data_IF_079549138008
#
_entry.id   IF_079549138008
#
_cell.length_a   1.000
_cell.length_b   1.000
_cell.length_c   1.000
_cell.angle_alpha   90.00
_cell.angle_beta   90.00
_cell.angle_gamma   90.00
#
_symmetry.space_group_name_H-M   'P 1'
#
loop_
_entity.id
_entity.type
_entity.pdbx_description
1 polymer ?
#
# COMPACT_ATOMS: atom_id res chain seq x y z
N UNK A 1 24.21 14.96 -6.35
CA UNK A 1 23.10 14.58 -5.85
C UNK A 1 21.95 15.58 -5.50
N UNK A 2 21.81 17.04 -5.45
CA UNK A 2 21.85 18.44 -5.09
C UNK A 2 20.66 18.50 -6.68
N UNK A 3 21.12 18.46 -7.48
CA UNK A 3 20.53 18.59 -9.02
C UNK A 3 19.40 17.71 -9.34
N UNK A 4 19.45 16.63 -8.48
CA UNK A 4 18.08 15.98 -9.06
C UNK A 4 17.04 15.77 -7.96
N UNK A 5 17.08 16.18 -6.72
CA UNK A 5 16.16 16.46 -5.49
C UNK A 5 15.92 17.68 -6.46
N UNK A 6 16.29 19.13 -6.87
CA UNK A 6 16.03 20.15 -7.51
C UNK A 6 15.35 20.21 -9.09
N UNK A 7 15.50 19.13 -9.63
CA UNK A 7 14.27 18.62 -11.34
C UNK A 7 13.68 18.20 -10.40
N UNK A 8 13.35 16.82 -9.54
CA UNK A 8 12.14 16.80 -9.46
C UNK A 8 11.19 17.37 -8.16
N UNK A 9 11.52 18.62 -7.34
CA UNK A 9 10.78 19.55 -7.47
C UNK A 9 10.63 20.51 -8.46
N UNK A 10 11.42 20.87 -8.95
CA UNK A 10 11.18 21.40 -10.32
C UNK A 10 9.50 21.02 -11.31
N UNK A 11 9.97 20.11 -11.21
CA UNK A 11 8.55 19.65 -12.17
C UNK A 11 7.38 18.69 -11.35
N UNK A 12 7.69 19.01 -10.25
CA UNK A 12 6.76 19.02 -9.37
C UNK A 12 5.66 20.57 -9.49
N UNK A 13 6.70 21.45 -9.17
CA UNK A 13 6.05 22.63 -9.14
C UNK A 13 5.38 23.02 -10.58
N UNK A 14 5.74 22.68 -12.06
CA UNK A 14 5.10 22.65 -13.19
C UNK A 14 3.83 22.05 -12.96
N UNK A 15 3.88 21.06 -12.68
CA UNK A 15 2.56 20.06 -11.84
C UNK A 15 1.57 21.12 -11.25
N UNK A 16 2.14 21.02 -10.49
CA UNK A 16 1.01 21.73 -9.30
C UNK A 16 0.51 23.24 -9.92
N UNK A 17 1.59 24.04 -10.76
CA UNK A 17 1.03 25.22 -11.57
C UNK A 17 -0.19 24.98 -12.43
N UNK A 18 0.14 23.51 -13.18
CA UNK A 18 -0.96 23.05 -14.25
C UNK A 18 -2.50 23.09 -13.17
N UNK A 19 -2.53 22.37 -12.49
CA UNK A 19 -3.87 22.44 -11.79
C UNK A 19 -3.98 23.35 -11.04
N UNK A 20 -3.27 25.09 -10.39
CA UNK A 20 -3.80 25.90 -9.42
C UNK A 20 -4.28 27.18 -10.81
N UNK A 21 -4.23 26.47 -12.35
CA UNK A 21 -4.75 27.26 -13.27
C UNK A 21 -6.29 27.39 -13.23
N UNK A 22 -6.86 26.65 -12.21
CA UNK A 22 -8.13 26.52 -11.68
C UNK A 22 -8.39 26.98 -10.47
N UNK A 23 -8.90 28.57 -10.10
CA UNK A 23 -9.16 29.36 -9.17
C UNK A 23 -9.46 28.40 -7.68
N UNK A 24 -10.53 27.55 -8.01
CA UNK A 24 -10.76 26.48 -7.04
C UNK A 24 -9.54 25.45 -6.27
N UNK A 25 -8.75 25.67 -7.28
CA UNK A 25 -7.45 24.52 -6.77
C UNK A 25 -6.21 25.24 -6.09
N UNK A 26 -5.53 24.91 -5.08
CA UNK A 26 -4.29 25.54 -4.30
C UNK A 26 -3.32 24.13 -3.79
N UNK A 27 -2.10 25.06 -4.44
CA UNK A 27 -1.13 23.89 -4.02
C UNK A 27 -0.29 24.22 -2.82
N UNK A 28 -0.41 22.89 -1.70
CA UNK A 28 -0.06 22.69 -0.28
C UNK A 28 1.44 22.44 -0.19
N UNK A 29 1.79 21.71 -1.17
CA UNK A 29 2.68 21.33 -0.94
C UNK A 29 3.16 19.98 -1.43
N UNK A 30 4.55 19.06 -1.44
CA UNK A 30 4.93 17.94 -1.46
C UNK A 30 4.49 17.17 -0.62
N UNK A 31 3.73 15.89 -0.70
CA UNK A 31 3.54 14.77 0.34
C UNK A 31 4.38 14.21 0.18
N UNK A 32 5.25 14.12 -0.94
CA UNK A 32 6.88 12.91 -1.06
C UNK A 32 7.61 13.22 -2.42
N UNK A 33 8.69 12.71 -2.23
CA UNK A 33 9.22 12.93 -3.32
C UNK A 33 10.09 11.30 -3.57
N UNK A 34 9.63 10.48 -4.86
CA UNK A 34 9.94 8.94 -5.28
C UNK A 34 10.94 9.00 -5.74
N UNK A 35 11.25 7.40 -5.81
CA UNK A 35 12.14 7.11 -6.88
C UNK A 35 12.36 7.63 -8.16
N UNK A 36 10.67 7.23 -8.53
CA UNK A 36 10.05 6.90 -9.82
C UNK A 36 9.02 8.11 -10.34
N UNK A 37 8.61 8.94 -9.24
CA UNK A 37 7.72 10.27 -9.13
C UNK A 37 7.46 10.87 -7.89
N UNK A 38 6.70 11.90 -7.97
CA UNK A 38 6.27 12.61 -6.42
C UNK A 38 5.13 12.36 -6.51
N UNK A 39 4.52 12.93 -5.37
CA UNK A 39 3.26 13.36 -4.67
C UNK A 39 2.80 14.66 -4.44
N UNK A 40 1.88 15.11 -4.76
CA UNK A 40 1.59 16.94 -4.40
C UNK A 40 0.38 16.78 -3.23
N UNK A 41 0.41 17.68 -2.78
CA UNK A 41 -0.69 17.66 -1.79
C UNK A 41 -1.36 18.76 -2.58
N UNK A 42 -3.08 19.15 -2.60
CA UNK A 42 -3.31 20.27 -3.54
C UNK A 42 -4.79 20.10 -2.01
N UNK A 43 -5.83 21.28 -2.50
CA UNK A 43 -6.79 21.54 -2.09
C UNK A 43 -7.78 21.90 -3.04
N UNK A 44 -9.23 21.01 -2.75
CA UNK A 44 -10.01 22.21 -4.43
C UNK A 44 -11.14 22.67 -3.39
N UNK A 45 -11.69 23.88 -3.31
CA UNK A 45 -12.40 24.44 -3.03
C UNK A 45 -14.24 24.10 -3.61
N UNK A 46 -15.19 24.40 -3.18
CA UNK A 46 -16.49 24.52 -3.86
C UNK A 46 -16.80 25.46 -4.61
N UNK A 47 -18.06 26.20 -4.88
CA UNK A 47 -18.33 27.24 -5.50
C UNK A 47 -18.59 28.28 -4.92
N UNK A 48 -18.50 27.99 -3.12
CA UNK A 48 -19.23 29.26 -2.60
C UNK A 48 -16.77 29.58 -1.77
N UNK A 49 -16.15 28.81 -2.43
CA UNK A 49 -14.95 29.23 -1.60
C UNK A 49 -14.57 28.52 -0.88
N UNK A 50 -15.29 27.55 -0.49
CA UNK A 50 -15.17 26.70 1.01
C UNK A 50 -13.83 25.84 0.69
N UNK A 51 -13.61 24.70 1.52
CA UNK A 51 -12.76 23.64 1.70
C UNK A 51 -13.65 22.58 0.99
N UNK A 52 -13.76 21.76 0.16
CA UNK A 52 -14.54 20.83 -0.32
C UNK A 52 -14.25 19.64 0.05
N UNK A 53 -12.09 19.61 -0.54
CA UNK A 53 -11.71 18.33 -0.49
C UNK A 53 -10.54 18.63 -0.45
N UNK A 54 -8.99 17.91 0.20
CA UNK A 54 -8.01 17.49 0.06
C UNK A 54 -7.28 16.43 -1.30
N UNK A 55 -6.76 16.45 -1.67
CA UNK A 55 -6.30 15.38 -2.87
C UNK A 55 -5.02 15.17 -2.92
N UNK A 56 -4.22 13.95 -3.12
CA UNK A 56 -2.78 13.51 -3.34
C UNK A 56 -3.10 13.64 -5.06
N UNK A 57 -1.57 14.07 -5.84
CA UNK A 57 -1.70 14.21 -7.15
C UNK A 57 -0.42 13.74 -7.18
N UNK A 58 -0.40 12.32 -7.59
CA UNK A 58 0.86 11.62 -8.28
C UNK A 58 0.87 11.85 -9.48
N UNK A 59 2.51 12.29 -9.83
CA UNK A 59 3.01 12.11 -10.68
C UNK A 59 4.31 11.78 -11.53
N UNK A 60 4.86 11.06 -12.51
CA UNK A 60 6.10 10.28 -13.45
C UNK A 60 6.99 11.84 -13.06
N UNK A 61 7.77 10.77 -13.11
CA UNK A 61 9.50 11.82 -13.60
C UNK A 61 9.98 11.18 -14.67
N UNK A 62 9.28 10.31 -15.68
CA UNK A 62 9.67 9.71 -16.41
C UNK A 62 11.25 9.31 -17.06
N UNK A 63 11.90 10.08 -17.83
CA UNK A 63 12.70 9.85 -17.96
C UNK A 63 14.27 9.89 -17.24
N UNK A 64 13.57 11.02 -16.42
CA UNK A 64 14.47 11.70 -15.16
C UNK A 64 14.40 10.80 -13.98
N UNK A 65 13.87 9.63 -14.13
CA UNK A 65 13.78 8.32 -13.26
C UNK A 65 15.03 7.54 -13.10
N UNK A 66 15.95 7.87 -12.03
CA UNK A 66 17.04 7.14 -11.96
C UNK A 66 17.06 5.77 -11.47
N UNK A 67 16.08 5.03 -11.87
CA UNK A 67 15.50 3.74 -11.61
C UNK A 67 16.30 3.18 -13.42
N UNK A 68 16.93 2.41 -13.25
CA UNK A 68 17.79 1.74 -14.49
C UNK A 68 16.69 -0.10 -14.74
N UNK A 69 16.01 -0.07 -13.47
CA UNK A 69 15.53 -1.17 -13.58
C UNK A 69 13.64 -1.27 -13.18
N UNK A 70 13.44 0.47 -14.33
CA UNK A 70 11.81 0.36 -13.90
C UNK A 70 11.64 1.44 -14.81
N UNK A 71 10.49 1.60 -15.59
CA UNK A 71 10.11 2.92 -16.42
C UNK A 71 8.67 3.09 -15.81
N UNK A 72 9.32 4.58 -15.05
CA UNK A 72 8.95 5.19 -14.38
C UNK A 72 7.12 5.63 -14.67
N UNK A 73 7.20 5.86 -16.25
CA UNK A 73 5.49 6.17 -16.87
C UNK A 73 4.76 4.93 -16.73
N UNK A 74 5.60 3.41 -16.75
CA UNK A 74 4.59 2.64 -16.93
C UNK A 74 4.46 2.08 -15.70
N UNK A 75 5.62 2.13 -14.59
CA UNK A 75 5.10 2.30 -12.97
C UNK A 75 3.97 2.90 -12.69
N UNK A 76 3.93 4.13 -13.13
CA UNK A 76 2.34 4.95 -12.48
C UNK A 76 1.24 4.55 -12.95
N UNK A 77 1.43 4.41 -14.91
CA UNK A 77 0.40 3.88 -15.34
C UNK A 77 -0.26 2.43 -14.97
N UNK A 78 0.53 1.40 -14.46
CA UNK A 78 0.30 0.24 -13.93
C UNK A 78 -0.42 0.82 -12.73
N UNK A 79 0.09 1.60 -11.71
CA UNK A 79 -0.53 1.72 -10.52
C UNK A 79 -1.99 1.86 -10.68
N UNK A 80 -2.40 3.03 -11.25
CA UNK A 80 -3.61 3.47 -12.02
C UNK A 80 -4.58 2.48 -12.33
N UNK A 81 -3.87 1.42 -13.32
CA UNK A 81 -4.61 0.26 -13.34
C UNK A 81 -5.16 -0.54 -12.69
N UNK A 82 -4.12 -0.58 -11.15
CA UNK A 82 -4.62 -1.88 -10.71
C UNK A 82 -5.85 -0.84 -9.59
N UNK A 83 -5.48 0.40 -9.54
CA UNK A 83 -6.04 0.64 -8.67
C UNK A 83 -7.65 0.74 -9.13
N UNK A 84 -7.48 1.32 -10.46
CA UNK A 84 -8.72 1.07 -11.18
C UNK A 84 -9.46 -0.11 -10.84
N UNK A 85 -9.00 -1.50 -10.47
CA UNK A 85 -9.86 -2.29 -10.23
C UNK A 85 -10.02 -2.85 -8.84
N UNK A 86 -9.25 -2.59 -8.10
CA UNK A 86 -9.84 -2.13 -6.68
C UNK A 86 -10.08 -1.11 -6.61
N UNK A 87 -10.99 -0.44 -7.35
CA UNK A 87 -11.97 0.84 -6.88
C UNK A 87 -12.94 0.17 -5.61
N UNK A 88 -13.00 0.96 -5.24
CA UNK A 88 -14.47 0.95 -4.00
C UNK A 88 -13.85 0.27 -2.65
N UNK A 89 -12.78 -0.44 -2.81
CA UNK A 89 -12.12 -1.61 -1.68
C UNK A 89 -11.72 -0.71 -0.63
N UNK A 90 -12.57 -0.79 0.62
CA UNK A 90 -11.99 0.17 1.91
C UNK A 90 -11.05 0.44 2.46
N UNK A 91 -10.50 -0.84 2.00
CA UNK A 91 -8.56 -0.50 2.99
C UNK A 91 -7.57 -0.81 1.76
N UNK A 92 -8.33 -0.03 0.65
CA UNK A 92 -6.80 0.38 -0.33
C UNK A 92 -7.08 2.02 -0.54
N UNK A 93 -6.13 2.15 -1.07
CA UNK A 93 -6.09 3.85 -1.30
C UNK A 93 -7.18 4.38 -3.18
N UNK A 94 -7.90 5.11 -2.88
CA UNK A 94 -8.55 5.10 -4.11
C UNK A 94 -8.55 6.38 -4.77
N UNK A 95 -8.46 5.84 -6.24
CA UNK A 95 -8.36 7.02 -7.12
C UNK A 95 -9.56 8.05 -6.91
N UNK A 96 -9.24 9.16 -7.32
CA UNK A 96 -10.50 10.58 -7.17
C UNK A 96 -10.24 10.81 -8.59
N UNK A 97 -11.59 11.08 -9.18
CA UNK A 97 -12.19 12.25 -10.33
C UNK A 97 -11.84 13.49 -10.12
N UNK A 98 -10.92 13.41 -10.54
CA UNK A 98 -10.21 15.27 -10.88
C UNK A 98 -10.13 15.37 -12.17
N UNK A 99 -10.61 16.22 -12.66
CA UNK A 99 -11.05 17.14 -14.01
C UNK A 99 -9.36 17.03 -14.57
N UNK A 100 -8.73 16.49 -15.51
CA UNK A 100 -7.55 17.42 -15.95
C UNK A 100 -6.89 16.18 -15.66
N UNK A 101 -6.85 14.79 -14.84
CA UNK A 101 -6.07 13.61 -14.27
C UNK A 101 -5.99 12.80 -15.20
N UNK A 102 -6.89 12.72 -15.98
CA UNK A 102 -6.89 12.02 -17.68
C UNK A 102 -5.62 11.23 -17.87
N UNK A 103 -4.35 10.67 -16.87
CA UNK A 103 -3.21 10.28 -17.21
C UNK A 103 -2.36 11.20 -17.27
N UNK A 104 -2.54 12.36 -18.55
CA UNK A 104 -1.58 13.06 -19.12
C UNK A 104 -1.54 14.84 -18.52
N UNK A 105 -0.34 15.33 -18.38
CA UNK A 105 -1.01 16.76 -17.54
C UNK A 105 0.66 17.32 -18.91
N UNK A 106 0.61 18.77 -19.27
CA UNK A 106 1.52 19.28 -19.85
C UNK A 106 2.50 19.51 -18.99
N UNK A 107 3.92 18.92 -19.19
CA UNK A 107 5.06 18.65 -18.30
C UNK A 107 5.72 17.28 -18.93
N UNK A 108 6.88 17.27 -18.01
CA UNK A 108 7.73 16.63 -18.89
C UNK A 108 8.05 15.33 -18.73
N UNK A 109 7.47 14.48 -19.93
CA UNK A 109 7.82 13.54 -20.47
C UNK A 109 8.04 13.20 -22.36
N UNK A 110 8.58 12.28 -22.68
CA UNK A 110 9.24 11.86 -23.70
C UNK A 110 7.40 11.08 -24.53
N UNK A 111 7.04 12.06 -24.31
CA UNK A 111 5.84 11.61 -25.62
C UNK A 111 5.13 10.19 -26.07
N UNK A 112 3.64 10.44 -25.68
CA UNK A 112 2.66 9.84 -26.18
C UNK A 112 3.08 8.69 -27.55
N UNK A 113 3.73 9.13 -28.25
CA UNK A 113 4.24 7.71 -29.19
C UNK A 113 5.03 6.51 -28.76
N UNK A 114 4.56 5.47 -28.66
CA UNK A 114 5.73 3.97 -28.85
C UNK A 114 6.83 4.66 -29.87
N UNK A 115 8.05 4.31 -29.19
CA UNK A 115 9.52 4.77 -29.84
C UNK A 115 9.05 3.84 -31.50
N UNK A 116 8.52 2.72 -31.36
CA UNK A 116 8.57 1.88 -32.47
C UNK A 116 7.47 2.54 -33.51
N UNK A 117 6.12 3.56 -33.54
CA UNK A 117 5.33 4.39 -34.16
C UNK A 117 5.84 5.31 -35.06
N UNK A 118 7.04 6.00 -34.29
CA UNK A 118 7.67 7.09 -34.84
C UNK A 118 8.90 6.58 -35.72
N UNK A 119 9.51 5.75 -35.70
CA UNK A 119 10.15 5.04 -36.67
C UNK A 119 9.67 4.73 -37.76
N UNK A 120 8.45 4.22 -37.59
CA UNK A 120 7.97 3.44 -38.19
C UNK A 120 7.23 4.26 -39.83
N UNK A 121 6.93 5.41 -38.96
CA UNK A 121 6.28 6.43 -39.56
C UNK A 121 7.94 7.13 -40.26
N UNK A 122 8.59 8.03 -39.75
CA UNK A 122 9.94 8.42 -40.77
C UNK A 122 10.33 7.23 -41.47
N UNK A 123 10.22 5.76 -41.53
CA UNK A 123 11.16 5.08 -42.27
C UNK A 123 10.14 5.22 -43.68
N UNK A 124 8.71 5.03 -43.34
CA UNK A 124 7.77 5.18 -44.49
C UNK A 124 7.59 6.17 -44.94
N UNK A 125 8.25 7.50 -44.61
CA UNK A 125 8.29 8.97 -45.24
C UNK A 125 9.53 8.63 -45.90
N UNK A 126 10.58 8.40 -45.72
CA UNK A 126 11.85 8.37 -46.39
C UNK A 126 11.99 7.38 -47.44
N UNK A 127 11.43 6.13 -47.49
CA UNK A 127 11.37 5.21 -48.30
C UNK A 127 10.65 5.95 -49.49
N UNK A 128 9.38 6.87 -49.18
CA UNK A 128 7.77 6.93 -50.15
C UNK A 128 9.13 8.49 -50.78
N UNK A 129 9.59 9.42 -50.25
CA UNK A 129 10.46 10.65 -50.47
C UNK A 129 11.74 10.43 -51.34
N UNK A 130 12.40 8.91 -51.06
CA UNK A 130 13.71 8.86 -51.76
C UNK A 130 14.75 9.66 -51.47
N UNK A 131 14.52 10.44 -50.17
CA UNK A 131 15.54 11.15 -49.56
C UNK A 131 16.75 10.30 -48.72
N UNK A 132 18.01 10.75 -48.85
CA UNK A 132 18.89 10.32 -47.77
C UNK A 132 19.04 10.38 -46.37
N UNK A 133 18.33 11.62 -46.16
CA UNK A 133 18.43 12.70 -44.89
C UNK A 133 17.12 13.16 -44.32
N UNK A 134 17.02 13.09 -42.58
CA UNK A 134 15.87 12.96 -42.06
C UNK A 134 15.55 14.36 -42.10
N UNK A 135 14.12 14.57 -42.44
CA UNK A 135 13.39 16.10 -42.69
C UNK A 135 13.44 16.73 -40.93
N UNK A 136 13.62 18.43 -41.07
CA UNK A 136 12.99 19.07 -40.23
C UNK A 136 11.69 18.58 -39.32
N UNK A 137 11.53 18.87 -38.19
CA UNK A 137 10.80 18.62 -37.09
C UNK A 137 9.84 19.59 -36.72
N UNK A 138 8.54 20.09 -37.21
CA UNK A 138 7.66 20.85 -36.81
C UNK A 138 7.68 21.59 -35.11
N UNK A 139 6.90 22.24 -34.58
CA UNK A 139 7.20 22.98 -33.14
C UNK A 139 7.00 21.42 -32.11
N UNK A 140 8.07 21.51 -30.75
CA UNK A 140 7.65 20.48 -29.84
C UNK A 140 6.45 20.01 -29.56
N UNK A 141 6.11 18.49 -29.92
CA UNK A 141 4.66 17.93 -29.46
C UNK A 141 4.99 18.38 -27.87
N UNK A 142 3.50 18.47 -27.31
CA UNK A 142 3.51 18.80 -26.07
C UNK A 142 3.74 17.74 -24.95
N UNK A 143 4.39 17.95 -24.23
CA UNK A 143 5.46 16.65 -23.76
C UNK A 143 4.43 16.47 -22.13
N UNK A 144 3.99 15.14 -21.85
CA UNK A 144 2.62 14.27 -21.34
C UNK A 144 3.01 13.53 -20.55
N UNK A 145 3.40 14.44 -18.64
CA UNK A 145 3.53 13.79 -17.87
C UNK A 145 2.67 12.52 -17.36
N UNK A 146 2.67 11.39 -16.85
CA UNK A 146 1.95 10.63 -16.20
C UNK A 146 1.14 11.08 -15.06
N UNK A 147 0.17 11.32 -15.00
CA UNK A 147 -0.59 11.93 -13.54
C UNK A 147 -2.14 11.27 -13.32
N UNK A 148 -1.99 11.51 -11.96
CA UNK A 148 -3.80 11.05 -11.27
C UNK A 148 -3.54 11.45 -9.97
N UNK A 149 -5.00 11.67 -9.25
CA UNK A 149 -5.09 12.09 -8.36
C UNK A 149 -6.09 11.12 -7.54
N UNK A 150 -5.40 11.04 -5.90
CA UNK A 150 -5.97 9.91 -5.19
C UNK A 150 -6.71 10.87 -3.72
N UNK A 151 -7.30 10.12 -3.10
CA UNK A 151 -7.67 10.68 -1.63
C UNK A 151 -6.63 10.84 -0.98
N UNK A 152 -7.19 12.28 0.24
CA UNK A 152 -5.84 12.04 0.72
C UNK A 152 -6.16 11.73 1.75
N UNK A 153 -5.08 11.11 2.34
CA UNK A 153 -4.89 10.18 3.76
C UNK A 153 -4.29 11.03 5.54
N UNK A 154 -4.73 11.49 5.93
CA UNK A 154 -4.70 12.59 6.94
C UNK A 154 -3.50 12.19 7.72
N UNK A 155 -3.66 11.05 8.29
CA UNK A 155 -2.87 10.33 9.86
C UNK A 155 -1.55 9.46 9.16
N UNK A 156 -0.61 10.11 8.40
CA UNK A 156 0.76 9.39 8.33
C UNK A 156 0.70 8.27 7.95
N UNK A 157 1.89 7.40 7.70
CA UNK A 157 2.19 6.42 7.35
C UNK A 157 2.84 5.67 8.48
N UNK A 158 2.56 3.82 8.37
CA UNK A 158 2.95 3.12 9.34
C UNK A 158 4.66 2.84 9.67
N UNK A 159 5.20 3.62 8.84
CA UNK A 159 6.81 3.88 9.31
C UNK A 159 7.08 5.04 10.32
N UNK A 160 6.35 6.17 10.22
CA UNK A 160 6.52 7.49 11.15
C UNK A 160 5.56 6.81 12.30
N UNK A 161 4.50 6.14 12.60
CA UNK A 161 4.08 5.47 13.56
C UNK A 161 4.60 4.42 14.33
N UNK A 162 5.94 3.97 14.00
CA UNK A 162 6.72 2.84 14.13
C UNK A 162 8.38 3.45 15.48
N UNK A 163 8.38 4.63 14.10
CA UNK A 163 9.38 6.11 14.09
C UNK A 163 9.16 6.62 15.56
N UNK A 164 7.59 7.04 15.98
CA UNK A 164 7.28 7.67 16.98
C UNK A 164 6.95 7.02 18.07
N UNK A 165 6.91 5.86 18.21
CA UNK A 165 6.72 4.58 18.90
C UNK A 165 8.67 4.41 19.68
N UNK A 166 9.19 4.49 18.80
CA UNK A 166 10.50 4.30 19.33
C UNK A 166 11.00 5.12 20.30
N UNK A 167 11.01 6.52 19.10
CA UNK A 167 12.10 8.06 19.66
C UNK A 167 10.98 8.16 20.24
N UNK A 168 10.20 8.49 20.04
CA UNK A 168 9.38 10.00 20.83
C UNK A 168 8.65 9.89 22.02
N UNK A 169 7.97 8.23 22.13
CA UNK A 169 7.36 7.62 23.39
C UNK A 169 8.20 6.35 24.13
N UNK A 170 9.05 5.77 23.68
CA UNK A 170 9.51 4.69 24.11
C UNK A 170 8.20 3.68 24.48
N UNK A 171 7.34 3.28 23.97
CA UNK A 171 6.62 2.77 23.98
C UNK A 171 5.92 1.77 23.06
N UNK A 172 5.27 0.32 23.54
CA UNK A 172 4.63 -0.57 22.80
C UNK A 172 3.36 0.15 22.19
N UNK A 173 2.80 -0.25 20.77
CA UNK A 173 1.35 -0.42 21.20
C UNK A 173 0.76 -1.41 21.59
N UNK A 174 -0.85 -0.95 22.07
CA UNK A 174 -1.84 -1.78 22.85
C UNK A 174 -2.14 -3.16 22.15
N UNK A 175 -1.79 -4.71 22.65
CA UNK A 175 -2.14 -5.93 21.05
C UNK A 175 -3.85 -5.33 20.66
N UNK A 176 -4.47 -4.84 21.18
CA UNK A 176 -6.01 -4.64 20.41
C UNK A 176 -5.64 -3.60 19.39
N UNK A 177 -4.94 -2.52 19.37
CA UNK A 177 -4.30 -1.57 18.20
C UNK A 177 -3.84 -2.30 17.17
N UNK A 178 -3.02 -3.44 17.80
CA UNK A 178 -1.83 -3.95 16.73
C UNK A 178 -2.76 -4.92 15.80
N UNK A 179 -3.81 -5.69 16.53
CA UNK A 179 -4.65 -6.47 16.21
C UNK A 179 -5.88 -5.72 14.37
N UNK A 180 -5.78 -4.25 14.93
CA UNK A 180 -6.55 -4.11 14.10
C UNK A 180 -5.96 -3.62 12.84
N UNK A 181 -4.89 -3.09 13.67
CA UNK A 181 -3.80 -2.57 12.15
C UNK A 181 -4.00 -4.14 11.22
N UNK A 182 -3.79 -5.02 11.49
CA UNK A 182 -3.30 -6.50 11.22
C UNK A 182 -4.51 -6.81 10.40
N UNK A 183 -6.13 -6.95 10.90
CA UNK A 183 -7.22 -6.60 10.42
C UNK A 183 -7.28 -6.13 8.97
N UNK A 184 -6.86 -4.34 9.13
CA UNK A 184 -6.51 -4.03 7.94
C UNK A 184 -6.33 -4.23 6.77
N UNK A 185 -4.53 -4.67 7.11
CA UNK A 185 -4.03 -5.69 6.75
C UNK A 185 -4.19 -6.80 5.28
N UNK A 186 -5.09 -7.73 6.65
CA UNK A 186 -5.52 -8.42 5.44
C UNK A 186 -6.99 -8.73 4.92
N UNK A 187 -7.15 -7.48 5.53
CA UNK A 187 -8.74 -7.23 4.22
C UNK A 187 -7.79 -6.60 3.00
N UNK A 188 -6.66 -5.93 3.17
CA UNK A 188 -6.04 -5.49 1.90
C UNK A 188 -5.16 -7.03 1.16
N UNK A 189 -5.55 -8.22 1.97
CA UNK A 189 -5.03 -8.75 0.74
C UNK A 189 -6.75 -9.56 0.57
N UNK A 190 -7.31 -9.85 1.18
CA UNK A 190 -8.71 -9.82 -0.07
C UNK A 190 -8.94 -8.98 -0.62
N UNK A 191 -8.53 -7.80 -0.50
CA UNK A 191 -8.90 -7.06 -1.98
C UNK A 191 -8.32 -7.54 -3.12
N UNK A 192 -6.62 -7.72 -3.36
CA UNK A 192 -5.78 -8.34 -4.27
C UNK A 192 -6.82 -9.57 -4.34
N UNK A 193 -6.85 -10.64 -3.19
CA UNK A 193 -7.70 -11.92 -3.90
C UNK A 193 -9.43 -11.89 -4.47
N UNK A 194 -9.84 -10.68 -4.33
CA UNK A 194 -11.17 -10.91 -4.35
C UNK A 194 -11.46 -9.60 -5.20
N UNK A 195 -11.02 -8.84 -5.51
CA UNK A 195 -11.00 -7.33 -6.03
C UNK A 195 -12.65 -7.12 -6.80
N UNK A 196 -13.46 -5.86 -6.28
CA UNK A 196 -14.41 -6.03 -6.09
C UNK A 196 -14.84 -5.74 -8.05
N UNK A 197 -13.79 -5.10 -8.90
CA UNK A 197 -13.47 -5.35 -10.37
C UNK A 197 -15.19 -4.50 -10.72
N UNK A 198 -15.42 -3.76 -10.39
CA UNK A 198 -16.67 -3.24 -10.63
C UNK A 198 -16.44 -1.88 -12.32
N UNK A 199 -17.42 -1.89 -13.12
CA UNK A 199 -16.75 -1.21 -14.10
C UNK A 199 -16.98 0.40 -13.51
N UNK A 200 -15.95 1.63 -13.74
CA UNK A 200 -16.15 3.01 -13.61
C UNK A 200 -17.39 3.16 -14.07
N UNK A 201 -18.34 2.83 -14.71
CA UNK A 201 -19.80 3.81 -15.22
C UNK A 201 -20.82 3.20 -13.86
N UNK A 202 -20.42 1.47 -13.43
CA UNK A 202 -21.20 1.91 -11.94
C UNK A 202 -20.67 2.29 -10.93
N UNK A 203 -19.75 2.73 -10.63
CA UNK A 203 -19.28 3.44 -9.15
C UNK A 203 -20.14 4.19 -8.41
N UNK A 204 -20.31 4.14 -7.88
CA UNK A 204 -21.44 4.86 -6.49
C UNK A 204 -20.64 5.24 -5.66
N UNK A 205 -19.36 5.22 -5.88
CA UNK A 205 -18.48 5.60 -4.83
C UNK A 205 -18.44 5.22 -3.45
N UNK A 206 -19.34 4.36 -3.25
CA UNK A 206 -19.58 3.25 -2.15
C UNK A 206 -18.64 2.23 -1.89
N UNK A 207 -17.86 2.67 -0.28
CA UNK A 207 -16.35 1.56 0.13
C UNK A 207 -17.46 -0.05 -0.13
N UNK A 208 -16.74 -0.84 -0.29
CA UNK A 208 -16.96 -2.39 0.06
C UNK A 208 -16.39 -2.89 0.95
N UNK A 209 -16.32 -3.44 1.78
CA UNK A 209 -15.87 -3.74 2.93
C UNK A 209 -15.29 -5.53 2.22
N UNK A 210 -14.69 -5.27 2.54
CA UNK A 210 -13.50 -7.42 1.82
C UNK A 210 -13.90 -8.35 2.64
N UNK A 211 -14.33 -9.02 1.80
CA UNK A 211 -15.25 -10.55 2.40
C UNK A 211 -14.42 -11.57 1.32
N UNK A 212 -14.40 -12.80 1.97
CA UNK A 212 -13.85 -13.81 0.94
C UNK A 212 -15.49 -14.44 0.65
N UNK A 213 -15.35 -14.56 -0.97
CA UNK A 213 -16.50 -14.75 -1.83
C UNK A 213 -16.16 -16.38 -1.94
N UNK A 214 -16.66 -17.18 -1.02
CA UNK A 214 -16.72 -18.76 -1.33
C UNK A 214 -16.76 -19.42 -2.71
N UNK A 215 -16.23 -20.06 -3.17
CA UNK A 215 -16.03 -20.73 -4.42
C UNK A 215 -15.84 -19.57 -5.81
N UNK A 216 -15.87 -18.22 -5.47
CA UNK A 216 -15.05 -17.30 -6.31
C UNK A 216 -13.62 -17.71 -6.44
N UNK A 217 -13.22 -18.02 -7.65
CA UNK A 217 -11.76 -18.05 -7.90
C UNK A 217 -10.87 -17.11 -7.62
N UNK A 218 -9.67 -17.34 -6.84
CA UNK A 218 -8.59 -16.03 -6.17
C UNK A 218 -8.45 -15.34 -7.39
N UNK A 219 -7.80 -14.02 -7.48
CA UNK A 219 -7.49 -13.13 -8.75
C UNK A 219 -5.55 -13.42 -8.13
N UNK A 220 -4.77 -13.38 -8.55
CA UNK A 220 -3.14 -13.86 -8.02
C UNK A 220 -2.88 -12.48 -7.92
N UNK A 221 -3.27 -11.44 -8.10
CA UNK A 221 -2.68 -9.81 -8.03
C UNK A 221 -1.71 -10.02 -6.61
N UNK A 222 -0.50 -9.47 -6.83
CA UNK A 222 0.26 -9.10 -6.10
C UNK A 222 0.98 -7.29 -5.57
N UNK A 223 0.52 -7.09 -5.01
CA UNK A 223 1.30 -5.61 -4.44
C UNK A 223 3.11 -5.18 -4.96
N UNK A 224 3.48 -6.22 -4.68
CA UNK A 224 4.93 -6.59 -5.01
C UNK A 224 6.06 -5.58 -4.37
N UNK A 225 5.82 -4.64 -3.49
CA UNK A 225 6.57 -3.67 -3.28
C UNK A 225 6.34 -3.42 -1.64
N UNK A 226 6.94 -4.55 -0.65
CA UNK A 226 6.70 -4.74 0.67
C UNK A 226 7.11 -3.58 1.22
N UNK A 227 7.04 -2.36 1.36
CA UNK A 227 7.47 -1.40 2.26
C UNK A 227 6.74 -0.69 3.32
N UNK A 228 6.78 -0.27 4.46
CA UNK A 228 5.95 -0.07 5.64
C UNK A 228 5.62 1.06 5.18
N UNK A 229 6.43 1.83 4.43
CA UNK A 229 5.78 3.20 4.09
C UNK A 229 5.11 3.20 2.75
N UNK A 230 4.36 2.30 2.57
CA UNK A 230 2.96 1.58 1.61
C UNK A 230 1.66 1.37 2.57
N UNK A 231 1.76 1.92 3.83
CA UNK A 231 0.51 1.42 4.58
C UNK A 231 0.45 3.24 5.26
N UNK A 232 -1.01 3.74 5.03
CA UNK A 232 -1.03 5.22 5.76
C UNK A 232 -2.53 4.84 6.52
N UNK A 233 -2.56 5.32 7.73
CA UNK A 233 -3.71 5.93 8.52
C UNK A 233 -4.65 6.91 7.71
N UNK A 234 -6.21 6.45 7.44
CA UNK A 234 -6.85 6.92 6.85
C UNK A 234 -7.75 7.91 8.13
N UNK A 235 -9.02 8.31 7.94
CA UNK A 235 -9.64 8.21 9.11
C UNK A 235 -10.32 7.56 10.05
N UNK A 236 -10.66 8.34 11.03
CA UNK A 236 -11.88 7.41 11.73
C UNK A 236 -13.02 6.50 11.00
N UNK A 237 -13.82 5.51 11.36
CA UNK A 237 -14.75 5.01 10.87
C UNK A 237 -15.73 4.70 11.01
N UNK A 238 -17.03 5.23 10.57
CA UNK A 238 -18.07 5.93 11.31
C UNK A 238 -18.71 4.51 12.79
N UNK A 239 -18.91 5.04 13.75
CA UNK A 239 -19.73 4.13 14.54
C UNK A 239 -21.08 3.53 14.17
N UNK A 240 -21.39 2.44 14.40
CA UNK A 240 -20.22 1.28 14.71
C UNK A 240 -19.40 0.49 13.80
N UNK A 241 -18.35 0.67 13.26
CA UNK A 241 -16.94 0.02 12.91
C UNK A 241 -16.36 -1.53 13.75
N UNK A 242 -16.80 -2.72 13.79
CA UNK A 242 -16.14 -3.53 14.77
C UNK A 242 -14.72 -3.72 14.32
N UNK A 243 -14.31 -3.08 13.09
CA UNK A 243 -12.87 -3.59 12.34
C UNK A 243 -12.47 -2.26 13.39
N UNK A 244 -12.43 -1.58 13.42
CA UNK A 244 -11.87 -0.32 13.88
C UNK A 244 -12.42 0.15 15.60
N UNK A 245 -13.84 -0.03 15.94
CA UNK A 245 -13.62 0.11 17.49
C UNK A 245 -12.49 -0.49 18.53
N UNK A 246 -12.05 0.60 19.80
CA UNK A 246 -12.81 2.02 19.68
C UNK A 246 -12.54 3.17 19.08
N UNK A 247 -11.71 3.33 18.01
CA UNK A 247 -11.22 4.88 17.93
C UNK A 247 -9.92 4.43 16.51
N UNK A 248 -9.77 3.00 16.35
CA UNK A 248 -8.56 2.85 15.36
C UNK A 248 -8.99 3.65 13.94
N UNK A 249 -8.02 4.26 13.76
CA UNK A 249 -7.73 5.05 12.29
C UNK A 249 -7.90 3.69 11.17
N UNK A 250 -8.54 3.56 10.24
CA UNK A 250 -8.34 2.73 8.98
C UNK A 250 -6.88 2.64 8.61
N UNK A 251 -6.19 1.46 8.01
CA UNK A 251 -5.31 1.87 7.72
C UNK A 251 -5.33 1.32 6.22
N UNK A 252 -4.37 1.87 5.42
CA UNK A 252 -4.92 1.99 3.49
C UNK A 252 -3.78 1.75 3.11
N UNK A 253 -3.28 0.63 2.23
CA UNK A 253 -2.08 0.32 1.49
C UNK A 253 -2.46 1.31 -0.03
N UNK A 254 -1.05 1.82 -0.46
CA UNK A 254 -1.13 2.48 -1.19
C UNK A 254 0.14 1.78 -2.54
N UNK A 255 0.67 2.36 -3.49
CA UNK A 255 1.77 1.83 -4.86
C UNK A 255 1.60 0.95 -4.99
N UNK A 256 0.85 0.73 -5.97
CA UNK A 256 0.79 -0.31 -6.91
C UNK A 256 1.62 -0.54 -8.34
N UNK A 257 2.27 0.79 -8.17
CA UNK A 257 3.58 0.79 -9.29
C UNK A 257 3.85 -0.63 -9.96
N UNK A 258 4.33 -1.59 -9.03
CA UNK A 258 4.63 -2.97 -9.12
C UNK A 258 3.54 -4.14 -9.26
N UNK A 259 2.79 -3.65 -9.28
CA UNK A 259 1.67 -4.49 -9.02
C UNK A 259 0.97 -5.75 -10.14
N UNK A 260 0.97 -6.53 -9.71
CA UNK A 260 1.21 -7.58 -11.18
C UNK A 260 0.12 -8.79 -11.11
N UNK A 261 -0.15 -10.00 -11.87
CA UNK A 261 -1.14 -10.96 -11.59
C UNK A 261 0.34 -12.26 -11.22
N UNK A 262 0.43 -13.11 -10.99
CA UNK A 262 1.14 -14.16 -10.58
C UNK A 262 0.81 -15.30 -11.58
N UNK A 263 1.29 -15.99 -12.48
CA UNK A 263 1.10 -17.39 -13.02
C UNK A 263 0.65 -18.51 -11.97
N UNK A 264 -0.28 -18.81 -11.47
CA UNK A 264 -0.40 -20.25 -10.63
C UNK A 264 0.45 -21.32 -11.03
N UNK A 265 0.73 -21.60 -12.45
CA UNK A 265 1.52 -22.56 -12.81
C UNK A 265 2.95 -22.86 -12.34
N UNK A 266 3.73 -21.76 -12.48
CA UNK A 266 5.07 -21.63 -11.57
C UNK A 266 4.76 -21.92 -10.14
N UNK A 267 3.79 -22.10 -9.40
CA UNK A 267 3.80 -22.26 -7.68
C UNK A 267 3.26 -24.10 -7.63
N UNK A 268 2.33 -24.46 -8.89
CA UNK A 268 2.06 -26.07 -9.06
C UNK A 268 2.93 -27.07 -8.19
N UNK A 269 4.17 -27.09 -8.36
CA UNK A 269 5.22 -28.12 -7.86
C UNK A 269 4.85 -28.10 -6.75
N UNK A 270 5.12 -26.76 -5.85
CA UNK A 270 5.73 -26.42 -4.58
C UNK A 270 4.34 -26.21 -3.36
N UNK A 271 3.19 -25.57 -4.19
CA UNK A 271 2.44 -25.65 -3.24
C UNK A 271 1.23 -26.82 -3.64
N UNK A 272 0.93 -27.29 -4.66
CA UNK A 272 -0.03 -28.38 -5.10
C UNK A 272 -1.25 -27.54 -6.29
N UNK A 273 -1.73 -28.33 -7.43
CA UNK A 273 -2.83 -27.86 -7.72
C UNK A 273 -4.02 -27.01 -7.45
N UNK A 274 -4.17 -27.56 -6.15
CA UNK A 274 -5.29 -27.05 -5.73
C UNK A 274 -5.35 -26.17 -4.90
N UNK A 275 -3.34 -25.54 -4.48
CA UNK A 275 -3.42 -24.20 -3.90
C UNK A 275 -2.95 -23.14 -4.23
N UNK A 276 -2.56 -23.70 -5.59
CA UNK A 276 -1.38 -22.66 -6.71
C UNK A 276 -2.11 -20.94 -7.08
N UNK A 277 -3.46 -21.24 -6.97
CA UNK A 277 -4.49 -19.96 -7.08
C UNK A 277 -4.12 -19.18 -6.02
N UNK A 278 -3.92 -19.29 -4.93
CA UNK A 278 -3.43 -18.91 -3.80
C UNK A 278 -2.36 -17.94 -3.80
N UNK A 279 -1.47 -18.38 -4.56
CA UNK A 279 0.15 -18.06 -4.47
C UNK A 279 -0.04 -16.26 -4.39
N UNK A 280 -0.83 -15.62 -5.31
CA UNK A 280 -0.98 -13.86 -4.89
C UNK A 280 -1.40 -13.40 -3.46
N UNK A 281 -2.47 -14.17 -2.80
CA UNK A 281 -2.78 -13.60 -1.42
C UNK A 281 -1.24 -14.46 -0.69
N UNK A 282 -0.91 -15.45 -0.57
CA UNK A 282 0.32 -16.20 0.39
C UNK A 282 1.14 -15.19 0.20
N UNK A 283 1.99 -14.50 -1.24
CA UNK A 283 3.19 -13.52 -0.94
C UNK A 283 2.99 -12.56 -0.66
N UNK A 284 1.32 -11.60 -0.66
CA UNK A 284 0.65 -10.67 -0.10
C UNK A 284 0.73 -10.71 1.54
N UNK A 285 0.42 -11.90 1.77
CA UNK A 285 0.25 -11.87 3.34
C UNK A 285 1.74 -12.31 3.79
N UNK A 286 3.15 -12.76 3.49
CA UNK A 286 4.04 -13.02 3.94
C UNK A 286 4.24 -11.01 3.99
N UNK A 287 4.37 -10.52 2.94
CA UNK A 287 4.33 -8.85 2.42
C UNK A 287 3.99 -8.22 4.07
N UNK A 288 2.49 -8.11 3.57
CA UNK A 288 2.13 -7.55 4.99
C UNK A 288 2.98 -7.79 6.38
N UNK A 289 3.22 -9.25 7.38
CA UNK A 289 3.60 -9.93 7.94
C UNK A 289 5.03 -9.28 8.23
N UNK A 290 5.63 -8.73 7.30
CA UNK A 290 6.92 -8.73 7.10
C UNK A 290 6.84 -7.20 7.92
N UNK A 291 6.31 -6.30 7.31
CA UNK A 291 5.52 -5.06 7.69
C UNK A 291 5.10 -4.81 9.45
N UNK A 292 4.03 -5.51 9.13
CA UNK A 292 3.61 -5.74 10.68
C UNK A 292 4.66 -6.23 11.90
N UNK A 293 5.58 -6.48 11.39
CA UNK A 293 6.73 -7.06 12.03
C UNK A 293 7.50 -5.68 12.91
N UNK A 294 7.77 -4.90 12.18
CA UNK A 294 8.08 -3.60 12.59
C UNK A 294 6.96 -2.80 13.28
N UNK A 295 5.61 -2.79 13.05
CA UNK A 295 4.75 -2.53 14.03
C UNK A 295 4.86 -3.19 15.56
N UNK A 296 4.94 -4.48 15.38
CA UNK A 296 4.72 -4.73 16.77
C UNK A 296 6.21 -4.97 17.78
N UNK A 297 7.40 -4.42 16.79
CA UNK A 297 8.76 -4.84 17.75
C UNK A 297 9.42 -3.18 17.67
N UNK A 298 8.66 -1.56 17.94
CA UNK A 298 9.12 -0.51 17.54
C UNK A 298 10.78 -0.25 18.56
N UNK A 299 10.82 -1.13 18.96
CA UNK A 299 12.18 -1.21 19.92
C UNK A 299 13.21 -1.78 19.03
N UNK A 300 13.39 -2.44 18.07
CA UNK A 300 14.24 -3.76 17.45
C UNK A 300 14.49 -2.27 15.51
N UNK A 301 15.29 -2.49 15.53
CA UNK A 301 15.70 -1.99 14.45
C UNK A 301 15.58 -2.80 13.06
N UNK A 302 15.41 -1.86 11.96
CA UNK A 302 15.31 -2.73 10.51
C UNK A 302 15.97 -3.57 10.50
N UNK A 303 17.43 -3.75 10.71
CA UNK A 303 18.74 -5.12 10.28
C UNK A 303 18.19 -6.57 11.21
N UNK A 304 17.70 -6.14 12.25
CA UNK A 304 17.17 -7.15 13.35
C UNK A 304 15.83 -7.84 13.23
N UNK A 305 14.89 -7.22 12.49
CA UNK A 305 13.79 -7.27 12.23
C UNK A 305 13.48 -8.22 10.32
N UNK A 306 15.01 -8.24 9.48
CA UNK A 306 14.88 -8.86 8.61
C UNK A 306 14.91 -10.43 8.31
N UNK A 307 13.94 -10.65 7.53
CA UNK A 307 13.68 -12.43 7.47
C UNK A 307 15.10 -13.17 7.70
N UNK A 308 15.74 -14.06 8.78
CA UNK A 308 16.41 -14.82 8.77
C UNK A 308 17.08 -15.52 7.52
N UNK A 309 18.41 -15.50 7.30
CA UNK A 309 19.00 -16.40 6.19
C UNK A 309 19.00 -17.67 6.07
N UNK A 310 18.48 -18.19 7.30
CA UNK A 310 18.54 -19.34 7.71
C UNK A 310 17.10 -19.63 8.36
N UNK A 311 16.23 -20.57 7.70
CA UNK A 311 15.17 -21.31 8.35
C UNK A 311 15.60 -22.18 9.87
N UNK A 312 14.47 -21.55 10.56
CA UNK A 312 14.62 -22.65 12.08
C UNK A 312 12.77 -22.96 12.20
N UNK A 313 12.59 -24.03 12.82
CA UNK A 313 11.52 -24.25 13.17
C UNK A 313 10.74 -23.46 14.23
N UNK A 314 9.57 -23.13 14.38
CA UNK A 314 8.52 -22.63 14.96
C UNK A 314 7.41 -23.80 15.51
N UNK A 315 7.65 -24.16 16.63
CA UNK A 315 6.30 -24.80 17.13
C UNK A 315 4.85 -23.36 17.89
N UNK A 316 3.87 -24.20 17.49
CA UNK A 316 2.99 -23.32 17.83
C UNK A 316 1.54 -23.80 17.79
N UNK A 317 0.90 -23.46 18.79
CA UNK A 317 -0.65 -24.09 19.47
C UNK A 317 -1.57 -23.53 19.00
N UNK A 318 -2.29 -24.30 17.71
CA UNK A 318 -3.76 -24.22 17.68
C UNK A 318 -4.81 -25.62 18.26
N UNK A 319 -5.72 -24.54 19.03
CA UNK A 319 -7.17 -25.30 19.36
C UNK A 319 -6.39 -26.74 20.54
N UNK A 320 -5.61 -26.04 20.55
CA UNK A 320 -4.76 -27.48 22.40
C UNK A 320 -4.06 -28.31 21.28
N UNK A 321 -3.86 -28.44 19.99
CA UNK A 321 -2.92 -28.70 19.40
C UNK A 321 -1.34 -28.30 18.84
N UNK A 322 -0.38 -28.95 19.17
CA UNK A 322 1.01 -28.75 18.42
C UNK A 322 1.12 -29.18 16.98
N UNK A 323 1.77 -27.84 16.45
CA UNK A 323 2.44 -27.60 15.46
C UNK A 323 3.37 -27.06 14.93
N UNK A 324 4.10 -27.51 13.82
CA UNK A 324 5.31 -27.21 13.36
C UNK A 324 5.44 -25.97 12.32
N UNK A 325 5.97 -24.95 12.24
CA UNK A 325 6.48 -24.22 10.40
C UNK A 325 8.03 -24.30 10.88
N UNK A 326 8.49 -24.14 9.33
CA UNK A 326 9.77 -23.72 9.26
C UNK A 326 9.61 -22.37 8.82
N UNK A 327 10.60 -21.67 9.70
CA UNK A 327 9.89 -19.97 9.19
C UNK A 327 11.00 -19.16 9.28
N UNK A 328 10.98 -17.79 8.62
CA UNK A 328 12.45 -17.04 8.23
C UNK A 328 12.50 -15.99 9.03
N UNK A 329 11.00 -16.15 9.49
CA UNK A 329 10.72 -14.98 10.77
C UNK A 329 12.04 -14.56 11.50
N UNK A 330 12.60 -13.49 12.24
CA UNK A 330 13.15 -12.97 12.68
C UNK A 330 13.34 -13.87 14.31
N UNK A 331 14.91 -14.09 14.81
CA UNK A 331 14.50 -14.41 16.25
C UNK A 331 14.11 -13.81 17.39
N UNK A 332 13.79 -12.19 17.20
CA UNK A 332 13.12 -11.10 17.40
C UNK A 332 11.51 -11.25 17.29
N UNK A 333 11.43 -11.99 16.64
CA UNK A 333 9.51 -12.17 16.57
C UNK A 333 9.35 -13.33 17.13
N UNK A 334 10.12 -14.75 16.76
CA UNK A 334 9.75 -15.58 17.51
C UNK A 334 9.96 -15.71 18.78
N UNK A 335 10.61 -15.24 19.37
CA UNK A 335 10.88 -15.29 21.04
C UNK A 335 10.72 -14.25 21.76
N UNK A 336 10.09 -13.13 21.43
CA UNK A 336 9.34 -12.20 21.83
C UNK A 336 8.20 -12.33 22.77
N UNK A 337 8.04 -12.23 23.97
CA UNK A 337 7.16 -12.17 24.83
C UNK A 337 6.23 -11.09 25.25
N UNK A 338 6.47 -9.78 24.56
CA UNK A 338 5.98 -8.57 24.19
C UNK A 338 5.14 -8.41 23.66
N UNK A 339 4.56 -9.50 23.08
CA UNK A 339 3.71 -9.48 22.06
C UNK A 339 2.12 -10.44 22.40
N UNK A 340 1.33 -10.68 21.51
CA UNK A 340 -0.14 -11.41 21.94
C UNK A 340 0.39 -12.81 21.12
N UNK A 341 0.41 -13.54 21.95
CA UNK A 341 0.78 -14.90 21.63
C UNK A 341 0.20 -15.44 19.85
N UNK A 342 -1.35 -15.40 19.79
CA UNK A 342 -2.17 -15.56 18.71
C UNK A 342 -1.70 -14.54 17.80
N UNK A 343 -1.31 -13.63 17.60
CA UNK A 343 -1.13 -12.71 16.93
C UNK A 343 0.73 -13.06 16.05
N UNK A 344 1.73 -12.98 17.23
CA UNK A 344 2.78 -13.94 17.40
C UNK A 344 3.15 -15.31 15.99
N UNK A 345 1.82 -15.89 16.36
CA UNK A 345 1.90 -17.21 15.60
C UNK A 345 1.59 -17.11 14.47
N UNK A 346 0.50 -16.19 14.23
CA UNK A 346 -0.17 -15.89 12.67
C UNK A 346 1.31 -15.25 11.61
N UNK A 347 1.64 -14.22 12.74
CA UNK A 347 2.71 -13.44 11.64
C UNK A 347 4.00 -14.81 11.56
N UNK A 348 4.32 -15.21 12.34
CA UNK A 348 5.78 -15.83 11.93
C UNK A 348 5.23 -17.54 11.11
N UNK A 349 4.08 -17.71 10.84
CA UNK A 349 3.52 -18.62 10.26
C UNK A 349 3.15 -17.74 8.41
N UNK A 350 2.79 -16.52 8.68
CA UNK A 350 3.11 -15.85 7.21
C UNK A 350 4.33 -15.64 6.61
N UNK A 351 5.28 -15.89 7.47
CA UNK A 351 6.45 -15.48 7.26
C UNK A 351 7.73 -17.34 7.25
N UNK A 352 6.95 -18.29 7.18
CA UNK A 352 6.97 -19.37 6.29
C UNK A 352 8.08 -19.52 5.43
N UNK A 353 9.04 -20.53 5.64
CA UNK A 353 10.16 -20.75 4.06
C UNK A 353 9.57 -21.30 3.05
N UNK A 354 8.85 -21.49 3.30
CA UNK A 354 7.91 -22.29 1.83
C UNK A 354 7.10 -21.50 1.67
N UNK A 355 6.01 -21.52 0.58
CA UNK A 355 4.62 -20.62 0.17
C UNK A 355 3.70 -21.36 1.11
N UNK A 356 3.96 -23.01 0.83
CA UNK A 356 3.02 -24.15 0.56
C UNK A 356 2.27 -23.72 2.00
N UNK A 357 3.69 -23.35 2.91
CA UNK A 357 3.54 -23.36 3.90
C UNK A 357 2.89 -22.25 4.64
N UNK A 358 3.18 -21.18 3.86
CA UNK A 358 1.91 -19.91 3.97
C UNK A 358 0.86 -20.08 4.65
N UNK A 359 0.00 -19.94 5.87
CA UNK A 359 -1.23 -20.16 5.93
C UNK A 359 -2.55 -19.61 4.92
N UNK A 360 -3.66 -20.37 4.43
CA UNK A 360 -4.38 -19.89 3.77
C UNK A 360 -5.15 -18.63 4.13
N UNK A 361 -5.91 -17.80 2.92
CA UNK A 361 -6.22 -16.17 3.60
C UNK A 361 -7.51 -16.10 4.20
N UNK A 362 -7.94 -17.91 3.99
CA UNK A 362 -9.61 -17.74 4.93
C UNK A 362 -9.39 -17.69 6.23
N UNK A 363 -8.13 -18.60 6.68
CA UNK A 363 -7.94 -19.25 7.83
C UNK A 363 -7.16 -17.91 8.16
N UNK A 364 -6.50 -16.92 8.19
CA UNK A 364 -5.86 -15.94 8.61
C UNK A 364 -6.48 -14.91 9.00
N UNK A 365 -8.19 -14.63 7.58
CA UNK A 365 -9.22 -13.52 8.04
C UNK A 365 -9.52 -13.62 9.34
N UNK A 366 -10.20 -15.49 9.12
CA UNK A 366 -10.95 -15.98 10.42
C UNK A 366 -10.27 -15.65 11.81
N UNK A 367 -9.20 -16.02 11.89
CA UNK A 367 -8.10 -15.78 13.02
C UNK A 367 -8.49 -14.17 13.35
N UNK A 368 -8.22 -13.63 12.52
CA UNK A 368 -7.90 -11.97 12.57
C UNK A 368 -9.13 -11.64 13.07
N UNK A 369 -10.61 -11.86 12.18
CA UNK A 369 -11.85 -11.19 12.62
C UNK A 369 -11.96 -11.71 14.10
N UNK A 370 -11.92 -13.26 14.80
CA UNK A 370 -12.08 -13.90 15.85
C UNK A 370 -10.84 -13.13 16.84
N UNK A 371 -9.82 -12.49 16.80
CA UNK A 371 -9.13 -12.12 17.40
C UNK A 371 -9.81 -10.63 17.63
N UNK A 372 -10.04 -9.71 16.74
CA UNK A 372 -10.24 -8.28 16.76
C UNK A 372 -12.31 -8.39 17.71
N UNK A 373 -13.01 -9.58 17.39
CA UNK A 373 -14.23 -9.51 18.18
C UNK A 373 -14.44 -9.53 19.50
N UNK A 374 -13.35 -10.81 19.77
CA UNK A 374 -13.19 -11.30 21.38
C UNK A 374 -12.16 -10.41 21.96
N UNK A 375 -11.21 -9.62 21.77
CA UNK A 375 -10.33 -9.24 22.34
C UNK A 375 -11.11 -8.03 23.14
N UNK A 376 -11.98 -8.28 24.94
CA UNK A 376 -11.89 -7.06 25.03
C UNK A 376 -10.66 -6.35 26.19
N UNK A 377 -11.13 -5.44 26.98
CA UNK A 377 -10.57 -4.93 27.92
C UNK A 377 -9.42 -5.68 28.47
N UNK A 378 -8.44 -6.01 28.78
CA UNK A 378 -7.78 -6.17 29.99
C UNK A 378 -7.66 -8.04 29.92
N UNK A 379 -7.60 -8.49 28.50
CA UNK A 379 -8.06 -9.62 28.02
C UNK A 379 -6.21 -10.27 28.77
N UNK A 380 -5.26 -9.73 28.40
CA UNK A 380 -4.00 -10.02 28.94
C UNK A 380 -3.41 -9.63 30.16
N UNK A 381 -3.80 -9.52 31.35
CA UNK A 381 -3.16 -7.95 32.01
C UNK A 381 -1.77 -7.98 31.97
N UNK A 382 -1.30 -9.21 32.42
CA UNK A 382 0.19 -10.18 32.03
C UNK A 382 1.14 -9.36 31.16
N UNK A 383 0.70 -9.49 29.81
CA UNK A 383 1.13 -9.13 28.67
C UNK A 383 1.44 -7.59 28.43
N UNK A 384 -0.03 -6.95 28.93
CA UNK A 384 -0.24 -5.42 29.53
C UNK A 384 1.11 -4.97 30.49
N UNK A 385 1.14 -5.11 31.47
CA UNK A 385 2.12 -5.21 32.52
C UNK A 385 3.28 -5.06 31.51
N UNK A 386 3.88 -6.30 31.19
CA UNK A 386 4.82 -6.34 30.71
C UNK A 386 5.06 -5.39 29.67
N UNK A 387 4.92 -4.91 28.55
CA UNK A 387 4.65 -3.84 27.39
C UNK A 387 4.65 -2.87 28.35
N UNK A 388 3.83 -2.19 29.83
CA UNK A 388 4.15 -0.90 30.37
C UNK A 388 2.73 -0.50 29.10
N UNK A 389 1.48 -0.61 28.76
CA UNK A 389 0.76 -0.36 28.40
C UNK A 389 -0.71 -0.87 29.22
N UNK A 390 -1.97 0.45 29.25
CA UNK A 390 -3.40 -0.59 28.98
C UNK A 390 -4.06 -1.39 27.94
N UNK A 391 -5.37 -1.46 28.54
CA UNK A 391 -6.22 -2.38 26.84
C UNK A 391 -7.48 -1.84 26.88
N UNK A 392 -7.46 -0.83 27.92
CA UNK A 392 -8.78 -0.19 28.20
C UNK A 392 -9.47 0.89 26.90
N UNK A 393 -10.24 1.25 26.51
CA UNK A 393 -11.17 1.91 25.49
C UNK A 393 -10.57 3.28 25.12
N UNK A 394 -10.82 3.69 26.54
CA UNK A 394 -10.29 5.62 27.25
C UNK A 394 -8.61 5.61 26.49
N UNK A 395 -7.87 4.61 27.71
CA UNK A 395 -6.25 4.66 27.47
C UNK A 395 -5.84 4.26 25.67
N UNK A 396 -6.84 3.17 25.16
CA UNK A 396 -6.54 3.57 23.57
C UNK A 396 -6.58 4.42 22.65
N UNK A 397 -7.97 5.08 23.25
CA UNK A 397 -8.51 6.73 22.43
C UNK A 397 -7.34 7.68 22.61
N UNK A 398 -7.13 7.88 23.83
CA UNK A 398 -6.17 8.35 24.37
C UNK A 398 -4.46 8.42 23.72
N UNK A 399 -3.88 7.18 23.54
CA UNK A 399 -2.71 6.11 22.73
C UNK A 399 -2.79 6.77 21.37
N UNK A 400 -3.86 6.90 20.76
CA UNK A 400 -4.54 6.96 19.03
C UNK A 400 -4.30 8.75 18.70
N UNK A 401 -4.65 9.05 19.79
CA UNK A 401 -5.30 11.15 19.68
C UNK A 401 -4.11 11.49 19.65
N UNK A 402 -2.94 11.09 20.50
CA UNK A 402 -1.37 11.12 20.68
C UNK A 402 -0.62 11.16 19.48
N UNK A 403 -0.50 9.47 19.46
CA UNK A 403 0.56 8.76 18.33
C UNK A 403 0.05 8.76 17.02
N UNK A 404 -1.00 9.26 16.74
CA UNK A 404 -1.73 8.91 15.20
C UNK A 404 -1.92 10.68 14.73
N UNK A 405 -2.61 11.47 15.97
CA UNK A 405 -3.22 12.65 15.23
C UNK A 405 -3.21 13.78 15.60
N UNK A 406 -2.09 13.69 16.49
CA UNK A 406 -1.24 14.79 17.17
C UNK A 406 0.46 14.54 16.55
N UNK A 407 0.41 14.29 15.22
CA UNK A 407 1.68 13.52 14.35
C UNK A 407 2.44 14.97 13.59
#
# INVERSE_FOLDING_TARGET
MANKLELQRALGREVAAYFTRRPEVSFIGFAGVGRHGGALRLEEKDAGGQLSRKLVVKYSLGAFSGDRYSDADEDLRNEYYWLGRLRNAEHIVQLVPFADTSVNVPGISRGDENYEELLRRAKRRAEEEGSEEPADFGPPSVLQCPTFALEYLPNGQLRTFVDRLSYDFRQYAPNRVLWRIWLCMVRQCVAMAFPPSQPASTDTGQKIREVIRDGEKYCTLTQNSPHIENWIFGDLQPSPDADHDPGVPIVKLIDFGRGRLRDPSEYVETMGVENAPECGSRINLRYHATAMTEVCLPDCNRRQLQPARRPSTYNYTRNGQQFEVRTVASSYLRDTEDLDLELRDILVRCLADRFEDVPPLKEVLEITEAAVANRGPNDNPELAVRMGVREDDDYIKEFIQKVIFEA
#
